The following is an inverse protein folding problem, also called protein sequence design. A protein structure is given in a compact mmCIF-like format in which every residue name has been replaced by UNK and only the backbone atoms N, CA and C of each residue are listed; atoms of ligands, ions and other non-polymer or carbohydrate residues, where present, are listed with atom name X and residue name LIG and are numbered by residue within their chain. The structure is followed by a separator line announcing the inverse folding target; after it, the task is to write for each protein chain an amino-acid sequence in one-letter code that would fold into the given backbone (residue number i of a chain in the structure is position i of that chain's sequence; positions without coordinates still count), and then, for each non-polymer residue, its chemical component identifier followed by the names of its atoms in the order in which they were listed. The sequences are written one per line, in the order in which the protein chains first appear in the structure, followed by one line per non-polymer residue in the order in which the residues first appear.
data_IF_316022820884
#
_entry.id   IF_316022820884
#
_cell.length_a   1.000
_cell.length_b   1.000
_cell.length_c   1.000
_cell.angle_alpha   90.00
_cell.angle_beta   90.00
_cell.angle_gamma   90.00
#
_symmetry.space_group_name_H-M   'P 1'
#
loop_
_entity.id
_entity.type
_entity.pdbx_description
1 polymer ?
#
# COMPACT_ATOMS: atom_id res chain seq x y z
N UNK A 1 6.91 9.89 16.87
CA UNK A 1 6.01 8.75 16.58
C UNK A 1 5.62 9.20 15.49
N UNK A 2 5.62 7.81 14.76
CA UNK A 2 5.14 7.77 12.83
C UNK A 2 3.75 7.60 13.34
N UNK A 3 3.19 8.97 12.18
CA UNK A 3 2.00 8.99 11.97
C UNK A 3 1.16 7.75 10.68
N UNK A 4 0.68 6.87 10.71
CA UNK A 4 0.20 5.84 9.90
C UNK A 4 -0.39 6.65 8.35
N UNK A 5 -0.90 7.43 8.74
CA UNK A 5 -1.42 8.02 7.65
C UNK A 5 -0.43 8.64 6.74
N UNK A 6 0.32 9.55 7.41
CA UNK A 6 1.69 10.41 7.06
C UNK A 6 3.02 9.60 6.04
N UNK A 7 3.08 8.23 6.88
CA UNK A 7 3.68 7.00 6.23
C UNK A 7 3.26 6.67 5.27
N UNK A 8 1.83 6.01 4.85
CA UNK A 8 1.56 5.39 3.88
C UNK A 8 1.20 6.47 2.67
N UNK A 9 0.82 7.85 3.10
CA UNK A 9 1.07 8.77 1.80
C UNK A 9 2.21 8.79 0.99
N UNK A 10 3.60 8.93 1.75
CA UNK A 10 4.91 8.10 1.27
C UNK A 10 4.70 7.32 0.78
N UNK A 11 4.48 6.19 1.42
CA UNK A 11 4.47 4.99 0.64
C UNK A 11 3.53 4.79 -0.61
N UNK A 12 2.45 5.89 -1.04
CA UNK A 12 1.38 6.03 -2.13
C UNK A 12 2.26 6.59 -3.19
N UNK A 13 3.35 7.55 -2.50
CA UNK A 13 4.31 8.62 -3.69
C UNK A 13 4.84 7.87 -4.20
N UNK A 14 5.69 6.80 -3.23
CA UNK A 14 6.84 5.81 -4.04
C UNK A 14 6.20 4.44 -4.76
N UNK A 15 5.12 4.07 -4.51
CA UNK A 15 4.50 3.29 -5.18
C UNK A 15 3.73 3.82 -6.84
N UNK A 16 3.08 5.06 -6.53
CA UNK A 16 2.92 6.01 -8.25
C UNK A 16 3.66 5.60 -8.55
N UNK A 17 5.21 6.16 -8.11
CA UNK A 17 6.26 5.94 -9.37
C UNK A 17 6.84 4.88 -9.76
N UNK A 18 6.48 3.28 -9.69
CA UNK A 18 6.41 2.30 -9.44
C UNK A 18 5.55 1.40 -10.46
N UNK A 19 4.48 2.14 -10.55
CA UNK A 19 3.24 1.14 -10.65
C UNK A 19 2.77 1.50 -11.77
N UNK A 20 2.04 1.29 -13.02
CA UNK A 20 1.32 2.05 -13.81
C UNK A 20 0.33 2.58 -13.60
N UNK A 21 -0.27 4.12 -14.06
CA UNK A 21 -0.68 5.07 -13.52
C UNK A 21 -2.14 4.72 -13.32
N UNK A 22 -2.48 4.11 -14.39
CA UNK A 22 -4.41 3.44 -14.07
C UNK A 22 -4.44 2.27 -12.72
N UNK A 23 -3.10 0.84 -13.27
CA UNK A 23 -3.04 0.37 -11.82
C UNK A 23 -3.11 0.87 -10.48
N UNK A 24 -2.00 1.85 -10.58
CA UNK A 24 -2.00 2.77 -9.13
C UNK A 24 -3.30 3.47 -8.88
N UNK A 25 -3.99 3.70 -9.66
CA UNK A 25 -5.77 4.47 -9.22
C UNK A 25 -6.64 3.47 -9.03
N UNK A 26 -6.38 1.90 -9.91
CA UNK A 26 -7.95 1.09 -9.40
C UNK A 26 -7.35 0.24 -8.18
N UNK A 27 -6.37 -0.10 -8.18
CA UNK A 27 -5.99 -0.64 -6.88
C UNK A 27 -5.15 -0.44 -5.85
N UNK A 28 -4.18 0.81 -6.06
CA UNK A 28 -3.41 1.12 -4.64
C UNK A 28 -4.60 2.83 -4.11
N UNK A 29 -4.85 3.46 -4.92
CA UNK A 29 -4.95 4.52 -4.20
C UNK A 29 -6.14 5.12 -3.51
N UNK A 30 -7.19 3.64 -3.10
CA UNK A 30 -8.36 3.53 -2.39
C UNK A 30 -7.74 2.72 -1.09
N UNK A 31 -6.68 2.28 -1.20
CA UNK A 31 -6.10 1.61 0.32
C UNK A 31 -6.18 2.27 1.31
N UNK A 32 -6.16 2.17 2.60
CA UNK A 32 -6.56 2.75 3.45
C UNK A 32 -6.09 2.47 4.68
N UNK A 33 -4.93 2.83 4.93
CA UNK A 33 -3.89 2.86 6.65
C UNK A 33 -4.92 1.82 7.39
N UNK A 34 -4.75 1.19 8.22
CA UNK A 34 -5.17 0.37 9.72
C UNK A 34 -4.48 0.46 10.44
N UNK A 35 -3.14 -0.12 10.81
CA UNK A 35 -2.45 0.03 11.87
C UNK A 35 -1.08 -0.72 11.34
N UNK A 36 -0.15 -0.69 12.45
CA UNK A 36 1.15 -1.67 11.97
C UNK A 36 1.07 -2.64 12.66
N UNK A 37 1.38 -3.68 12.40
CA UNK A 37 1.62 -5.37 12.75
C UNK A 37 3.28 -5.69 12.46
N UNK A 38 3.69 -6.22 14.04
CA UNK A 38 5.37 -6.20 13.77
C UNK A 38 5.59 -5.11 13.03
N UNK A 39 6.33 -5.40 11.94
CA UNK A 39 6.87 -4.24 10.54
C UNK A 39 6.28 -4.36 9.48
N UNK A 40 4.98 -4.41 9.85
CA UNK A 40 4.38 -4.65 8.83
C UNK A 40 3.19 -3.63 8.58
N UNK A 41 2.46 -3.25 7.55
CA UNK A 41 1.38 -2.47 7.71
C UNK A 41 0.07 -2.97 7.15
N UNK A 42 -1.02 -2.92 7.92
CA UNK A 42 -2.45 -3.30 7.42
C UNK A 42 -3.22 -2.31 6.78
N UNK A 43 -3.40 -3.05 5.49
CA UNK A 43 -4.30 -1.78 5.28
C UNK A 43 -5.50 -2.63 4.87
N UNK A 44 -6.56 -1.58 4.65
CA UNK A 44 -8.03 -2.07 3.72
C UNK A 44 -8.50 -1.50 2.69
N UNK A 45 -9.59 -2.85 1.94
CA UNK A 45 -9.50 -2.78 0.23
C UNK A 45 -11.22 -2.46 0.53
N UNK A 46 -11.76 -2.16 -0.29
CA UNK A 46 -13.40 -1.96 -0.37
C UNK A 46 -13.75 -3.00 -0.97
N UNK A 47 -13.31 -4.18 -1.30
CA UNK A 47 -13.81 -5.21 -2.02
C UNK A 47 -12.24 -6.12 -1.74
N UNK A 48 -12.94 -7.90 -1.89
CA UNK A 48 -13.13 -8.85 -1.93
C UNK A 48 -11.70 -9.30 -3.03
N UNK A 49 -11.81 -9.00 -3.89
CA UNK A 49 -11.76 -8.38 -5.39
C UNK A 49 -9.83 -7.78 -5.31
N UNK A 50 -10.49 -6.85 -4.97
CA UNK A 50 -9.32 -6.00 -5.02
C UNK A 50 -8.38 -6.22 -3.69
N UNK A 51 -8.54 -7.08 -2.92
CA UNK A 51 -8.07 -7.57 -1.47
C UNK A 51 -7.03 -9.04 -2.49
N UNK A 52 -7.54 -10.11 -3.60
CA UNK A 52 -7.10 -10.38 -3.82
C UNK A 52 -5.96 -10.11 -5.33
N UNK A 53 -6.17 -9.90 -6.05
CA UNK A 53 -5.66 -8.84 -6.85
C UNK A 53 -4.04 -8.06 -6.25
N UNK A 54 -4.19 -7.37 -5.28
CA UNK A 54 -3.50 -6.68 -4.86
C UNK A 54 -2.16 -7.34 -3.99
N UNK A 55 -2.59 -8.62 -3.18
CA UNK A 55 -2.19 -10.26 -2.54
C UNK A 55 -1.47 -10.30 -3.62
N UNK A 56 -2.04 -10.85 -5.03
CA UNK A 56 -1.49 -11.41 -5.57
C UNK A 56 -0.38 -10.76 -7.01
N UNK A 57 -0.53 -9.47 -7.24
CA UNK A 57 0.32 -8.81 -8.10
C UNK A 57 1.22 -7.73 -6.94
N UNK A 58 0.77 -7.11 -6.05
CA UNK A 58 1.15 -6.14 -6.01
C UNK A 58 1.66 -5.81 -4.48
N UNK A 59 1.46 -6.92 -3.72
CA UNK A 59 2.05 -7.13 -1.77
C UNK A 59 3.29 -6.65 -1.92
N UNK A 60 4.09 -7.82 -2.91
CA UNK A 60 5.81 -7.74 -2.82
C UNK A 60 5.96 -6.15 -3.48
N UNK A 61 5.67 -5.84 -4.41
CA UNK A 61 5.88 -3.93 -3.85
C UNK A 61 5.74 -3.03 -3.24
N UNK A 62 4.70 -3.38 -2.68
CA UNK A 62 3.98 -2.99 -1.35
C UNK A 62 4.71 -2.98 -0.09
N UNK A 63 5.31 -4.12 0.08
CA UNK A 63 6.98 -4.12 0.87
C UNK A 63 8.01 -4.18 1.06
N UNK A 64 8.54 -3.97 -0.48
CA UNK A 64 9.17 -3.82 -0.67
C UNK A 64 9.75 -2.32 -0.45
N UNK A 65 8.80 -1.02 -0.89
CA UNK A 65 8.27 0.50 -0.38
C UNK A 65 8.47 0.48 1.18
N UNK A 66 7.77 0.03 1.69
CA UNK A 66 7.28 -0.12 3.07
C UNK A 66 8.71 -0.18 4.08
N UNK A 67 9.17 -1.48 3.28
CA UNK A 67 10.82 -1.80 4.17
C UNK A 67 11.61 -0.27 3.81
N UNK A 68 11.39 0.30 2.93
CA UNK A 68 12.68 1.29 2.69
C UNK A 68 12.26 2.65 2.96
N UNK A 69 11.13 2.68 3.32
CA UNK A 69 10.78 3.88 3.89
C UNK A 69 10.66 3.91 5.53
N UNK A 70 10.81 2.70 6.23
CA UNK A 70 11.03 2.20 7.79
C UNK A 70 11.77 2.55 8.39
#
# INVERSE_FOLDING_TARGET
MINIEEFWEDAKDELSKSIQAISYEVWIEKLEPVCFVDNAIVLSTISANAKRTIDTRYKDTIKEVVSALN
#
